data_IF_515994234387
#
_entry.id   IF_515994234387
#
_cell.length_a   1.000
_cell.length_b   1.000
_cell.length_c   1.000
_cell.angle_alpha   90.00
_cell.angle_beta   90.00
_cell.angle_gamma   90.00
#
_symmetry.space_group_name_H-M   'P 1'
#
loop_
_entity.id
_entity.type
_entity.pdbx_description
1 polymer ?
#
# COMPACT_ATOMS: atom_id res chain seq x y z
N UNK A 1 2.08 -20.32 1.42
CA UNK A 1 2.39 -19.17 1.81
C UNK A 1 3.79 -19.44 2.65
N UNK A 2 4.36 -20.37 3.10
CA UNK A 2 5.79 -20.57 3.78
C UNK A 2 6.61 -20.09 2.79
N UNK A 3 6.32 -19.99 1.09
CA UNK A 3 7.51 -20.21 0.18
C UNK A 3 7.89 -18.75 0.17
N UNK A 4 6.51 -17.77 0.49
CA UNK A 4 7.11 -16.06 0.26
C UNK A 4 7.80 -15.61 1.69
N UNK A 5 7.15 -16.34 2.57
CA UNK A 5 7.91 -15.83 3.70
C UNK A 5 9.54 -16.68 4.39
N UNK A 6 9.72 -17.06 3.79
CA UNK A 6 10.77 -17.97 3.49
C UNK A 6 12.08 -16.85 2.70
N UNK A 7 11.14 -16.61 1.30
CA UNK A 7 12.03 -15.53 0.59
C UNK A 7 12.73 -14.17 1.07
N UNK A 8 11.74 -13.38 1.44
CA UNK A 8 11.10 -12.74 1.94
C UNK A 8 12.09 -12.56 3.77
N UNK A 9 12.36 -13.23 4.53
CA UNK A 9 13.14 -13.67 5.60
C UNK A 9 14.47 -13.75 5.10
N UNK A 10 14.92 -14.58 4.12
CA UNK A 10 16.14 -14.32 3.46
C UNK A 10 16.77 -13.42 3.33
N UNK A 11 16.17 -12.30 2.61
CA UNK A 11 16.24 -11.13 2.18
C UNK A 11 16.45 -10.47 3.22
N UNK A 12 15.38 -10.25 3.98
CA UNK A 12 15.95 -9.32 5.26
C UNK A 12 16.62 -9.83 6.28
N UNK A 13 17.25 -10.81 6.23
CA UNK A 13 18.60 -11.90 6.95
C UNK A 13 20.01 -10.83 6.23
N UNK A 14 19.74 -11.03 4.95
CA UNK A 14 21.12 -10.73 4.15
C UNK A 14 21.22 -9.33 4.48
N UNK A 15 20.57 -8.42 4.48
CA UNK A 15 20.55 -6.81 4.67
C UNK A 15 20.75 -6.77 6.31
N UNK A 16 20.07 -7.60 7.33
CA UNK A 16 20.67 -7.26 8.74
C UNK A 16 22.36 -7.71 8.60
N UNK A 17 22.64 -8.90 8.36
CA UNK A 17 24.06 -9.23 8.13
C UNK A 17 24.53 -7.96 7.73
N UNK A 18 24.57 -7.28 6.83
CA UNK A 18 25.01 -5.91 6.20
C UNK A 18 24.99 -5.10 6.90
N UNK A 19 24.14 -4.80 7.36
CA UNK A 19 23.77 -3.32 8.71
C UNK A 19 24.43 -3.34 10.13
N UNK A 20 24.01 -4.63 10.62
CA UNK A 20 23.63 -5.28 11.99
C UNK A 20 22.78 -3.86 13.03
N UNK A 21 21.54 -3.85 12.00
CA UNK A 21 20.78 -3.00 13.12
C UNK A 21 18.82 -3.31 12.11
N UNK A 22 18.78 -3.58 13.07
CA UNK A 22 17.20 -4.67 12.73
C UNK A 22 16.25 -3.33 12.23
N UNK A 23 16.48 -2.16 12.67
CA UNK A 23 15.58 -0.92 12.50
C UNK A 23 15.70 -0.71 11.07
N UNK A 24 16.65 -0.37 10.84
CA UNK A 24 17.19 0.02 9.36
C UNK A 24 17.10 -0.99 8.85
N UNK A 25 17.49 -2.47 8.98
CA UNK A 25 17.21 -3.26 8.34
C UNK A 25 15.78 -3.65 8.09
N UNK A 26 14.71 -3.45 8.48
CA UNK A 26 13.20 -2.94 8.08
C UNK A 26 13.29 -1.90 7.08
N UNK A 27 13.81 -0.99 7.25
CA UNK A 27 14.02 0.36 6.75
C UNK A 27 14.07 0.32 4.96
N UNK A 28 15.58 -0.55 4.84
CA UNK A 28 16.20 -0.97 3.43
C UNK A 28 15.17 -2.18 3.12
N UNK A 29 14.92 -3.17 3.78
CA UNK A 29 13.51 -4.45 3.48
C UNK A 29 12.66 -3.80 2.45
N UNK A 30 11.83 -2.63 3.27
CA UNK A 30 10.99 -2.03 2.50
C UNK A 30 11.02 -1.68 1.37
N UNK A 31 12.54 -0.54 0.97
CA UNK A 31 12.45 0.05 -0.09
C UNK A 31 12.99 -0.88 -1.20
N UNK A 32 13.92 -1.66 -0.84
CA UNK A 32 14.12 -3.16 -1.50
C UNK A 32 12.87 -4.46 -2.04
N UNK A 33 11.99 -4.25 -1.40
CA UNK A 33 10.61 -5.13 -1.96
C UNK A 33 9.84 -4.15 -2.63
N UNK A 34 9.25 -2.42 -1.88
CA UNK A 34 8.87 -1.55 -2.54
C UNK A 34 9.48 -1.36 -4.94
N UNK A 35 10.89 -1.08 -4.44
CA UNK A 35 11.43 -1.21 -5.93
C UNK A 35 11.49 -2.51 -6.67
N UNK A 36 10.74 -3.74 -6.21
CA UNK A 36 11.17 -4.83 -7.15
C UNK A 36 9.73 -5.36 -7.15
N UNK A 37 8.49 -4.81 -6.76
CA UNK A 37 7.49 -4.30 -7.33
C UNK A 37 6.87 -3.09 -7.71
N UNK A 38 8.09 -1.76 -7.84
CA UNK A 38 7.70 -0.75 -8.85
C UNK A 38 7.17 -1.41 -10.17
N UNK A 39 7.94 -2.08 -11.17
CA UNK A 39 6.99 -2.70 -12.43
C UNK A 39 5.77 -2.77 -12.18
N UNK A 40 5.41 -3.73 -11.41
CA UNK A 40 4.00 -4.10 -11.27
C UNK A 40 2.94 -2.52 -10.40
N UNK A 41 3.77 -1.84 -9.57
CA UNK A 41 2.76 -1.18 -9.47
C UNK A 41 2.25 0.28 -10.60
N UNK A 42 3.55 0.46 -11.09
CA UNK A 42 3.22 1.30 -12.69
C UNK A 42 2.19 1.04 -13.64
N UNK A 43 1.94 -0.62 -13.50
CA UNK A 43 1.12 -1.00 -14.79
C UNK A 43 -0.61 -1.31 -14.11
N UNK A 44 -0.48 -0.91 -12.51
CA UNK A 44 -1.68 -0.78 -11.82
C UNK A 44 -1.99 0.38 -11.75
N UNK A 45 -1.32 1.12 -11.85
CA UNK A 45 -1.52 2.72 -12.18
C UNK A 45 -2.20 3.26 -13.31
N UNK A 46 -2.14 2.56 -14.43
CA UNK A 46 -2.06 2.93 -15.90
C UNK A 46 -3.76 2.40 -15.76
N UNK A 47 -4.02 1.35 -14.89
CA UNK A 47 -5.31 0.14 -14.87
C UNK A 47 -6.27 1.28 -14.10
N UNK A 48 -5.48 1.96 -12.96
CA UNK A 48 -6.52 2.72 -11.77
C UNK A 48 -6.70 3.75 -13.00
N UNK A 49 -6.01 4.58 -13.73
CA UNK A 49 -6.50 5.66 -14.35
C UNK A 49 -7.27 5.81 -15.42
N UNK A 50 -7.42 4.80 -15.87
CA UNK A 50 -8.48 4.36 -17.26
C UNK A 50 -9.63 4.03 -16.44
N UNK A 51 -10.03 3.40 -14.95
CA UNK A 51 -11.08 3.47 -14.03
C UNK A 51 -11.46 4.96 -13.93
N UNK A 52 -10.44 5.44 -13.36
CA UNK A 52 -11.07 7.34 -13.52
C UNK A 52 -11.35 8.14 -14.11
N UNK A 53 -10.91 7.69 -15.62
CA UNK A 53 -11.59 8.42 -16.86
C UNK A 53 -12.79 8.23 -17.24
N UNK A 54 -13.29 7.00 -16.75
CA UNK A 54 -14.62 6.84 -17.03
C UNK A 54 -15.59 6.91 -15.91
N UNK A 55 -15.40 7.64 -14.28
CA UNK A 55 -16.12 7.97 -13.58
C UNK A 55 -17.22 8.52 -13.22
N UNK A 56 -16.76 9.86 -13.73
CA UNK A 56 -17.79 10.77 -14.13
C UNK A 56 -19.20 10.34 -15.00
N UNK A 57 -18.99 9.28 -15.81
CA UNK A 57 -19.85 8.73 -16.90
C UNK A 57 -20.76 8.13 -15.67
N UNK A 58 -20.28 7.08 -15.01
CA UNK A 58 -20.78 5.78 -13.81
C UNK A 58 -21.61 7.07 -13.03
N UNK A 59 -21.01 8.28 -12.80
CA UNK A 59 -21.65 8.71 -11.95
C UNK A 59 -23.21 9.98 -12.29
N UNK A 60 -22.70 9.63 -13.41
CA UNK A 60 -24.10 10.20 -14.51
C UNK A 60 -25.51 9.16 -14.48
N UNK A 61 -24.61 7.60 -14.37
CA UNK A 61 -25.68 6.72 -15.03
C UNK A 61 -26.02 6.37 -13.45
N UNK A 62 -25.36 6.63 -12.05
CA UNK A 62 -25.77 6.26 -10.94
C UNK A 62 -26.84 7.27 -10.61
N UNK A 63 -27.01 8.85 -10.90
CA UNK A 63 -27.73 10.15 -10.52
C UNK A 63 -29.18 9.31 -11.62
N UNK A 64 -28.99 9.37 -12.55
CA UNK A 64 -30.17 9.08 -13.72
C UNK A 64 -31.10 8.13 -13.47
N UNK A 65 -30.49 6.66 -12.57
CA UNK A 65 -31.17 5.64 -12.46
C UNK A 65 -30.94 5.50 -11.12
N UNK A 66 -31.39 6.22 -10.32
CA UNK A 66 -30.95 6.15 -8.59
C UNK A 66 -32.11 5.27 -7.64
N UNK A 67 -33.00 5.27 -8.94
CA UNK A 67 -34.19 4.20 -8.47
C UNK A 67 -34.95 3.47 -8.77
N UNK A 68 -33.65 2.70 -9.71
CA UNK A 68 -33.48 1.41 -10.49
C UNK A 68 -32.63 0.99 -10.61
N UNK A 69 -31.72 0.23 -9.88
CA UNK A 69 -30.83 -0.85 -8.97
C UNK A 69 -30.19 -1.55 -10.21
N UNK A 70 -31.34 -2.09 -10.69
CA UNK A 70 -30.57 -3.31 -12.27
C UNK A 70 -30.15 -2.47 -13.01
N UNK A 71 -31.15 -1.84 -13.65
CA UNK A 71 -30.62 -1.04 -14.60
C UNK A 71 -29.85 0.34 -14.80
N UNK A 72 -29.49 0.79 -13.81
CA UNK A 72 -28.28 1.56 -12.96
C UNK A 72 -27.01 0.27 -13.48
N UNK A 73 -27.30 -0.83 -12.92
CA UNK A 73 -25.82 -1.94 -12.94
C UNK A 73 -25.65 -2.29 -14.19
N UNK A 74 -26.67 -2.67 -15.30
CA UNK A 74 -26.72 -2.56 -16.67
C UNK A 74 -25.61 -1.82 -17.50
N UNK A 75 -26.05 -0.56 -16.89
CA UNK A 75 -25.60 0.56 -18.37
C UNK A 75 -24.09 0.89 -17.39
N UNK A 76 -23.79 0.64 -16.15
CA UNK A 76 -22.22 1.00 -15.49
C UNK A 76 -21.49 -0.19 -16.09
N UNK A 77 -22.50 -1.36 -16.23
CA UNK A 77 -21.18 -2.68 -17.22
C UNK A 77 -20.99 -2.22 -18.50
N UNK A 78 -22.13 -1.76 -19.03
CA UNK A 78 -21.89 -1.18 -20.54
C UNK A 78 -20.84 -0.38 -20.60
N UNK A 79 -20.82 0.75 -19.91
CA UNK A 79 -19.31 1.85 -19.84
C UNK A 79 -18.39 0.85 -19.42
N UNK A 80 -18.05 0.19 -18.69
CA UNK A 80 -16.88 -0.80 -18.28
C UNK A 80 -16.45 -1.75 -19.78
N UNK A 81 -17.69 -2.33 -20.41
CA UNK A 81 -17.46 -2.80 -21.65
C UNK A 81 -16.60 -2.15 -22.90
N UNK A 82 -17.41 -0.96 -23.29
CA UNK A 82 -17.44 -0.15 -24.19
C UNK A 82 -15.62 0.12 -24.23
N UNK A 83 -14.90 0.86 -22.52
CA UNK A 83 -14.03 1.36 -22.11
C UNK A 83 -13.09 0.19 -22.23
N UNK A 84 -13.48 -1.15 -22.51
CA UNK A 84 -12.38 -2.10 -22.37
C UNK A 84 -11.80 -2.08 -21.07
N UNK A 85 -12.20 -1.71 -20.09
CA UNK A 85 -11.94 -1.78 -18.46
C UNK A 85 -12.11 -3.16 -18.02
N UNK A 86 -11.97 -3.60 -17.46
CA UNK A 86 -11.99 -4.52 -16.16
C UNK A 86 -12.29 -3.99 -15.03
N UNK A 87 -13.66 -4.21 -14.12
CA UNK A 87 -14.02 -3.56 -13.04
C UNK A 87 -13.06 -4.28 -12.24
N UNK A 88 -12.61 -5.54 -12.04
CA UNK A 88 -11.69 -5.79 -10.75
C UNK A 88 -10.03 -5.65 -11.01
N UNK A 89 -9.90 -4.75 -11.88
CA UNK A 89 -9.00 -4.34 -12.22
C UNK A 89 -8.69 -3.15 -11.20
N UNK A 90 -9.32 -2.24 -10.88
CA UNK A 90 -8.98 -1.54 -8.82
C UNK A 90 -8.72 -1.91 -7.86
N UNK A 91 -9.58 -3.28 -7.58
CA UNK A 91 -8.95 -3.87 -6.74
C UNK A 91 -7.28 -5.19 -6.67
N UNK A 92 -7.34 -5.09 -8.02
CA UNK A 92 -6.13 -6.12 -8.17
C UNK A 92 -4.69 -5.75 -7.27
N UNK A 93 -4.40 -4.30 -6.98
CA UNK A 93 -3.52 -3.80 -6.41
C UNK A 93 -3.70 -4.71 -4.69
N UNK A 94 -4.63 -4.31 -4.15
CA UNK A 94 -4.90 -5.08 -3.11
C UNK A 94 -4.92 -6.51 -2.98
N UNK A 95 -5.55 -7.52 -3.97
CA UNK A 95 -5.43 -8.73 -3.80
C UNK A 95 -3.65 -9.54 -4.18
N UNK A 96 -3.22 -8.85 -5.34
CA UNK A 96 -1.51 -8.96 -4.98
C UNK A 96 -0.87 -8.55 -3.42
N UNK A 97 -1.30 -7.40 -3.37
CA UNK A 97 -0.78 -7.16 -1.84
C UNK A 97 -1.02 -7.37 -0.71
N UNK A 98 -2.35 -8.13 -0.30
CA UNK A 98 -2.50 -9.50 0.58
C UNK A 98 -1.97 -10.29 0.84
N UNK A 99 -1.32 -11.36 0.04
CA UNK A 99 -0.22 -12.53 0.07
C UNK A 99 1.00 -12.02 0.66
N UNK A 100 1.72 -10.91 0.22
CA UNK A 100 3.15 -10.03 0.57
C UNK A 100 2.68 -9.62 1.68
N UNK A 101 1.70 -9.05 2.26
CA UNK A 101 1.37 -8.38 3.60
C UNK A 101 1.52 -9.23 4.64
N UNK A 102 0.91 -10.39 4.78
CA UNK A 102 0.63 -11.43 4.91
C UNK A 102 1.66 -11.88 5.53
N UNK A 103 2.94 -12.48 4.53
CA UNK A 103 3.84 -13.20 4.37
C UNK A 103 5.22 -12.37 5.16
N UNK A 104 4.91 -11.17 5.24
CA UNK A 104 5.79 -10.08 5.94
C UNK A 104 5.68 -9.83 6.87
N UNK A 105 4.18 -10.17 7.27
CA UNK A 105 3.66 -9.81 8.70
C UNK A 105 4.27 -10.85 9.79
N UNK A 106 3.94 -12.10 8.93
CA UNK A 106 4.96 -13.34 9.33
C UNK A 106 6.16 -13.69 9.91
N UNK A 107 6.96 -13.11 8.92
CA UNK A 107 8.20 -13.09 9.03
C UNK A 107 8.92 -11.63 10.06
N UNK A 108 8.34 -10.60 10.24
CA UNK A 108 8.51 -9.59 11.36
C UNK A 108 7.86 -10.02 12.45
N UNK A 109 7.52 -10.90 12.71
CA UNK A 109 6.69 -11.37 14.43
C UNK A 109 7.12 -12.53 14.46
N UNK A 110 7.71 -13.34 13.77
CA UNK A 110 8.06 -14.65 14.01
C UNK A 110 9.97 -14.72 13.35
N UNK A 111 10.29 -13.45 13.57
CA UNK A 111 11.65 -13.98 12.47
C UNK A 111 12.95 -15.24 12.32
N UNK A 112 12.60 -15.00 13.99
CA UNK A 112 13.79 -16.77 13.58
C UNK A 112 12.84 -17.49 13.31
N UNK A 113 11.78 -18.04 13.54
CA UNK A 113 11.15 -19.19 12.65
C UNK A 113 11.21 -18.93 10.52
N UNK A 114 11.73 -17.28 10.64
CA UNK A 114 12.06 -17.23 9.10
C UNK A 114 13.34 -16.73 8.79
N UNK A 115 14.04 -17.54 9.76
CA UNK A 115 15.61 -17.55 9.36
C UNK A 115 16.18 -16.41 9.54
N UNK A 116 15.85 -14.74 9.75
CA UNK A 116 16.42 -14.15 10.05
C UNK A 116 17.03 -13.80 11.16
N UNK A 117 17.12 -14.68 12.22
CA UNK A 117 17.90 -14.59 13.28
C UNK A 117 18.29 -16.03 13.81
N UNK A 118 19.35 -16.57 14.12
CA UNK A 118 19.86 -18.03 14.51
C UNK A 118 18.59 -17.97 15.71
N UNK A 119 18.69 -17.41 16.74
CA UNK A 119 17.70 -17.61 17.97
C UNK A 119 16.89 -16.03 18.97
N UNK A 120 16.34 -16.35 19.68
CA UNK A 120 15.45 -15.62 20.22
C UNK A 120 16.47 -14.68 21.25
N UNK A 121 17.27 -14.92 21.66
CA UNK A 121 18.78 -14.47 22.21
C UNK A 121 19.26 -12.87 21.46
N UNK A 122 19.49 -13.29 20.22
CA UNK A 122 20.23 -12.89 18.64
C UNK A 122 19.09 -11.28 18.77
N UNK A 123 17.67 -11.68 18.52
CA UNK A 123 16.43 -11.03 18.01
C UNK A 123 16.51 -10.41 19.15
N UNK A 124 15.79 -10.57 20.42
CA UNK A 124 15.82 -9.55 21.44
C UNK A 124 16.97 -8.93 21.47
N UNK A 125 18.14 -8.95 21.27
CA UNK A 125 19.48 -7.84 21.47
C UNK A 125 19.19 -6.94 20.52
N UNK A 126 18.87 -7.68 19.15
CA UNK A 126 18.97 -6.90 18.12
C UNK A 126 17.69 -6.10 17.78
N UNK A 127 16.37 -6.35 18.34
CA UNK A 127 15.37 -5.44 18.15
C UNK A 127 15.40 -4.12 19.04
N UNK A 128 16.14 -4.11 20.00
CA UNK A 128 16.52 -3.03 20.63
C UNK A 128 16.87 -1.76 20.52
N UNK A 129 16.42 -0.63 20.89
CA UNK A 129 16.82 0.20 20.35
C UNK A 129 17.43 1.18 18.53
N UNK A 130 16.17 1.67 18.26
CA UNK A 130 16.23 2.22 16.81
C UNK A 130 15.56 3.67 16.94
N UNK A 131 16.03 4.44 16.95
CA UNK A 131 15.93 6.02 16.67
C UNK A 131 15.61 6.09 18.43
N UNK A 132 14.00 6.84 18.64
CA UNK A 132 13.40 6.86 19.56
C UNK A 132 12.99 5.67 20.37
N UNK A 133 12.88 4.75 18.98
CA UNK A 133 11.55 3.53 20.20
C UNK A 133 12.96 2.36 20.74
N UNK A 134 12.06 1.92 21.56
CA UNK A 134 13.11 1.68 22.84
C UNK A 134 12.99 0.22 22.52
N UNK A 135 12.32 -0.24 21.45
CA UNK A 135 11.75 -2.27 21.24
C UNK A 135 11.04 -2.20 20.35
N UNK A 136 11.61 -2.84 19.27
CA UNK A 136 10.90 -2.90 18.30
C UNK A 136 9.72 -4.16 17.69
N UNK A 137 9.74 -5.15 19.08
CA UNK A 137 8.84 -5.96 19.33
C UNK A 137 7.67 -5.80 20.02
N UNK A 138 7.63 -3.91 21.17
CA UNK A 138 6.42 -3.57 21.49
C UNK A 138 5.90 -2.22 20.71
N UNK A 139 4.36 -1.86 20.93
CA UNK A 139 4.33 -1.16 20.73
C UNK A 139 4.83 0.21 20.77
N UNK A 140 4.73 1.10 19.78
CA UNK A 140 5.47 2.47 19.73
C UNK A 140 4.45 3.55 19.58
N UNK A 141 3.78 4.43 20.07
CA UNK A 141 3.05 5.85 20.13
C UNK A 141 3.39 6.74 18.80
N UNK A 142 4.36 7.09 19.38
CA UNK A 142 4.76 8.13 17.77
C UNK A 142 4.99 7.54 16.84
N UNK A 143 5.30 6.60 16.49
CA UNK A 143 4.92 5.28 15.19
C UNK A 143 3.52 4.88 14.76
N UNK A 144 2.68 4.57 15.75
CA UNK A 144 1.09 4.75 15.78
C UNK A 144 0.64 5.73 14.90
N UNK A 145 1.16 7.14 15.77
CA UNK A 145 0.65 7.95 15.24
C UNK A 145 1.09 8.52 13.50
N UNK A 146 2.26 8.25 13.32
CA UNK A 146 3.28 8.75 12.67
C UNK A 146 2.70 7.35 11.19
N UNK A 147 2.50 5.81 11.25
CA UNK A 147 1.51 5.59 10.68
C UNK A 147 -0.28 5.80 10.37
N UNK A 148 -0.59 6.06 10.96
CA UNK A 148 -2.13 7.02 11.13
C UNK A 148 -1.72 7.88 10.22
N UNK A 149 -1.40 9.04 10.03
CA UNK A 149 -0.70 10.24 9.50
C UNK A 149 -0.22 10.25 8.28
N UNK A 150 0.51 9.31 8.02
CA UNK A 150 1.23 8.60 6.53
C UNK A 150 0.21 8.04 5.75
N UNK A 151 -0.68 6.94 6.42
CA UNK A 151 -1.78 6.45 5.46
C UNK A 151 -2.61 7.46 5.13
N UNK A 152 -3.26 8.81 5.84
CA UNK A 152 -3.94 9.48 5.43
C UNK A 152 -3.47 10.28 4.38
N UNK A 153 -1.95 10.32 4.50
CA UNK A 153 -1.40 11.79 3.41
C UNK A 153 -1.42 10.98 1.84
N UNK A 154 -0.95 9.64 2.41
CA UNK A 154 -0.80 8.61 0.76
C UNK A 154 -2.06 8.21 0.31
N UNK A 155 -2.78 8.13 1.27
CA UNK A 155 -4.71 8.26 0.16
C UNK A 155 -4.94 9.28 -0.37
N UNK A 156 -4.60 10.51 0.50
CA UNK A 156 -5.20 11.62 0.52
C UNK A 156 -4.74 12.37 -1.22
N UNK A 157 -3.34 11.89 -1.54
CA UNK A 157 -2.72 12.25 -2.60
C UNK A 157 -2.74 11.27 -3.65
N UNK A 158 -3.23 10.04 -3.56
CA UNK A 158 -3.56 9.11 -4.35
C UNK A 158 -5.19 9.16 -4.63
N UNK A 159 -5.84 9.64 -4.25
CA UNK A 159 -7.73 10.03 -4.38
C UNK A 159 -7.66 11.38 -5.60
N UNK A 160 -8.39 10.81 -6.54
CA UNK A 160 -8.70 12.07 -7.72
C UNK A 160 -9.55 13.14 -6.57
N UNK A 161 -9.42 14.28 -7.42
CA UNK A 161 -10.10 15.68 -6.78
C UNK A 161 -11.43 14.98 -6.60
N UNK A 162 -12.15 14.27 -7.90
CA UNK A 162 -13.39 14.50 -8.11
C UNK A 162 -14.25 13.21 -7.72
N UNK A 163 -13.08 12.35 -6.75
CA UNK A 163 -13.44 10.89 -6.12
C UNK A 163 -13.50 11.45 -4.54
N UNK A 164 -13.33 12.71 -4.07
CA UNK A 164 -12.70 12.94 -2.61
C UNK A 164 -14.14 13.49 -2.06
N UNK A 165 -15.57 13.13 -2.43
CA UNK A 165 -17.48 12.80 -2.25
C UNK A 165 -17.35 11.42 -2.00
N UNK A 166 -18.12 11.36 -0.74
CA UNK A 166 -18.96 10.12 -0.45
C UNK A 166 -18.07 8.75 0.28
N UNK A 167 -18.55 7.96 0.08
CA UNK A 167 -17.98 6.61 0.65
C UNK A 167 -16.53 6.24 0.48
N UNK A 168 -15.77 6.92 -0.89
CA UNK A 168 -14.46 7.37 -0.71
C UNK A 168 -13.86 7.50 -0.02
N UNK A 169 -14.29 9.16 0.57
CA UNK A 169 -13.51 9.86 1.33
C UNK A 169 -13.83 9.55 3.00
N UNK A 170 -15.00 8.64 3.21
CA UNK A 170 -15.29 7.85 4.31
C UNK A 170 -14.24 6.67 4.73
N UNK A 171 -13.76 6.09 3.33
CA UNK A 171 -12.87 4.99 3.18
C UNK A 171 -11.56 5.55 3.71
N UNK A 172 -11.01 6.66 3.31
CA UNK A 172 -9.69 7.19 3.80
C UNK A 172 -9.71 7.38 5.11
N UNK A 173 -10.72 8.01 5.56
CA UNK A 173 -10.96 8.60 7.26
C UNK A 173 -10.64 6.90 8.23
N UNK A 174 -11.74 6.01 7.79
CA UNK A 174 -11.71 4.69 8.66
C UNK A 174 -10.48 4.23 8.35
N UNK A 175 -9.63 3.80 7.45
CA UNK A 175 -8.33 3.44 7.17
C UNK A 175 -7.40 3.46 8.05
N UNK A 176 -7.32 4.89 7.60
CA UNK A 176 -6.50 5.90 8.21
C UNK A 176 -6.16 5.70 10.35
N UNK A 177 -7.34 5.72 10.29
CA UNK A 177 -8.30 5.57 12.17
C UNK A 177 -7.43 4.14 12.55
N UNK A 178 -7.92 3.27 11.39
CA UNK A 178 -7.61 1.96 11.80
C UNK A 178 -6.09 1.40 11.85
N UNK A 179 -5.65 2.31 10.93
CA UNK A 179 -3.90 2.06 10.94
C UNK A 179 -2.95 2.73 12.05
N UNK A 180 -4.01 4.10 13.01
CA UNK A 180 -3.44 4.17 13.99
C UNK A 180 -3.50 3.33 15.03
N UNK A 181 -4.94 2.96 15.64
CA UNK A 181 -5.03 1.99 16.19
C UNK A 181 -4.82 0.56 16.31
N UNK A 182 -4.63 0.41 15.24
CA UNK A 182 -3.67 -1.13 14.76
C UNK A 182 -1.94 -0.43 15.55
N UNK A 183 -1.66 0.53 14.84
CA UNK A 183 -0.35 0.80 15.47
C UNK A 183 -0.13 1.31 16.94
N UNK A 184 -0.93 0.88 17.75
CA UNK A 184 -1.17 0.81 19.42
C UNK A 184 -1.10 -0.77 20.00
N UNK A 185 -1.46 -1.91 19.06
CA UNK A 185 -1.30 -3.12 18.88
C UNK A 185 -0.68 -3.85 18.40
N UNK A 186 -0.01 -3.14 17.32
CA UNK A 186 1.46 -4.05 16.33
C UNK A 186 2.38 -4.09 17.30
N UNK A 187 3.48 -4.34 16.87
CA UNK A 187 5.00 -4.25 17.39
C UNK A 187 5.25 -3.37 16.39
N UNK A 188 6.19 -2.42 16.75
CA UNK A 188 6.73 -1.09 16.45
C UNK A 188 7.52 -1.66 14.69
N UNK A 189 7.92 -2.67 14.92
CA UNK A 189 9.26 -3.29 13.65
C UNK A 189 7.90 -3.23 12.22
N UNK A 190 7.05 -4.07 13.13
CA UNK A 190 5.99 -3.88 11.64
C UNK A 190 4.97 -2.55 11.12
N UNK A 191 5.01 -1.65 12.69
CA UNK A 191 4.27 -0.28 12.20
C UNK A 191 5.55 0.48 11.70
N UNK A 192 6.60 0.27 11.72
CA UNK A 192 7.79 0.92 10.74
C UNK A 192 7.77 0.70 9.66
N UNK A 193 7.59 -0.70 9.36
CA UNK A 193 7.65 -1.03 7.80
C UNK A 193 6.36 -0.77 7.07
N UNK A 194 5.38 -0.47 7.60
CA UNK A 194 4.02 0.37 7.29
C UNK A 194 4.33 1.72 7.03
N UNK A 195 4.74 2.52 7.78
CA UNK A 195 5.16 3.85 7.52
C UNK A 195 5.61 3.98 6.69
N UNK A 196 6.98 3.40 6.12
CA UNK A 196 8.42 3.66 5.32
C UNK A 196 8.04 3.12 4.20
N UNK A 197 6.54 2.53 3.97
CA UNK A 197 6.04 1.54 2.54
C UNK A 197 5.02 2.84 2.51
N UNK A 198 4.32 3.90 2.81
CA UNK A 198 4.04 4.71 3.12
C UNK A 198 4.53 5.82 2.16
N UNK A 199 5.72 6.38 3.10
CA UNK A 199 6.77 7.15 2.77
C UNK A 199 7.10 7.29 1.25
N UNK A 200 7.27 5.92 1.12
CA UNK A 200 7.71 5.30 -0.47
C UNK A 200 6.79 5.49 -1.61
N UNK A 201 5.85 5.21 -0.97
CA UNK A 201 4.39 5.32 -2.04
C UNK A 201 4.20 6.54 -2.27
N UNK A 202 4.70 7.99 -1.22
CA UNK A 202 4.23 9.52 -1.42
C UNK A 202 5.68 9.99 -2.65
N UNK A 203 6.60 9.36 -2.20
CA UNK A 203 7.97 9.86 -3.08
C UNK A 203 7.66 9.20 -4.45
N UNK A 204 7.55 7.73 -4.64
CA UNK A 204 6.96 7.08 -5.63
C UNK A 204 5.75 7.87 -6.85
N UNK A 205 4.55 8.89 -5.58
CA UNK A 205 3.13 8.81 -6.34
C UNK A 205 4.03 10.24 -7.25
N UNK A 206 5.28 11.46 -6.24
CA UNK A 206 6.05 12.50 -6.87
C UNK A 206 6.58 12.31 -8.13
N UNK A 207 7.51 10.86 -7.71
CA UNK A 207 8.85 11.50 -8.67
C UNK A 207 8.39 10.52 -10.19
N UNK A 208 7.68 9.33 -9.66
CA UNK A 208 7.27 8.54 -10.97
C UNK A 208 5.40 8.51 -11.79
N UNK A 209 4.74 8.77 -10.52
CA UNK A 209 3.12 8.64 -10.89
C UNK A 209 2.76 9.57 -11.75
N UNK A 210 3.20 11.19 -10.83
CA UNK A 210 2.37 12.10 -11.56
C UNK A 210 3.06 12.84 -12.50
N UNK A 211 4.37 12.53 -13.47
CA UNK A 211 4.74 12.80 -14.60
C UNK A 211 4.26 11.74 -15.22
N UNK A 212 3.96 10.47 -15.42
CA UNK A 212 4.14 9.09 -16.02
C UNK A 212 2.17 9.41 -16.15
N UNK A 213 1.09 10.14 -15.22
CA UNK A 213 -0.09 10.55 -15.68
C UNK A 213 -0.27 11.56 -16.65
N UNK A 214 0.90 12.72 -16.40
CA UNK A 214 0.60 13.74 -17.55
C UNK A 214 1.00 13.20 -18.27
N UNK A 215 1.87 12.38 -18.75
CA UNK A 215 2.40 12.27 -19.83
C UNK A 215 1.36 11.18 -21.01
N UNK A 216 0.53 10.51 -20.16
CA UNK A 216 -0.31 9.76 -20.85
C UNK A 216 -1.66 10.42 -20.99
N UNK A 217 -2.27 11.98 -20.44
CA UNK A 217 -2.68 12.64 -20.75
C UNK A 217 -2.56 13.50 -22.26
N UNK A 218 -1.08 14.04 -22.37
CA UNK A 218 -1.41 14.66 -23.52
C UNK A 218 -0.98 13.58 -24.57
N UNK A 219 -0.58 12.21 -24.50
CA UNK A 219 -1.05 11.57 -25.84
C UNK A 219 -2.02 11.01 -26.42
N UNK A 220 -3.34 11.06 -25.35
CA UNK A 220 -4.98 10.93 -25.86
C UNK A 220 -5.26 12.44 -26.34
N UNK A 221 -5.19 13.76 -25.79
CA UNK A 221 -5.17 14.93 -27.13
C UNK A 221 -4.36 14.89 -28.35
N UNK A 222 -3.19 14.23 -28.41
CA UNK A 222 -2.84 14.20 -29.82
C UNK A 222 -3.52 13.31 -30.73
N UNK A 223 -4.55 12.22 -30.06
CA UNK A 223 -4.93 10.77 -31.11
C UNK A 223 -6.46 11.52 -31.09
N UNK A 224 -7.04 12.51 -30.99
CA UNK A 224 -8.34 13.07 -30.80
C UNK A 224 -7.92 14.49 -31.98
#
# INVERSE_FOLDING_TARGET
>A
MNIISNALGHVLRIIFELVQNYGLSIILFTIVVKVLLLPLTIKQTKSTKAMQDIQPKILEIQTKYKDKPEKQQQEIMKIYTEAKINPLAGCLPLLIQMPILIALFSVLREPVTYGVFVDQAQFATAAKGFLWIKDLTTPDVILAVLSGATTFLMQTLMMPKDQQQGSMKMMTYVMSAMMLFWGFSFPAGLTLYWTIGNVFAIAQHYLIMNPLRAKLAVSKEEVV
#
